data_IF_622733413118
#
_entry.id   IF_622733413118
#
_cell.length_a   1.000
_cell.length_b   1.000
_cell.length_c   1.000
_cell.angle_alpha   90.00
_cell.angle_beta   90.00
_cell.angle_gamma   90.00
#
_symmetry.space_group_name_H-M   'P 1'
#
loop_
_entity.id
_entity.type
_entity.pdbx_description
1 polymer ?
#
# COMPACT_ATOMS: atom_id res chain seq x y z
N UNK A 1 -3.41 19.56 -6.00
CA UNK A 1 -3.14 18.21 -5.06
C UNK A 1 -3.46 16.74 -5.30
N UNK A 2 -2.60 16.07 -5.68
CA UNK A 2 -2.94 14.42 -6.91
C UNK A 2 -3.56 13.74 -5.50
N UNK A 3 -4.63 13.18 -5.65
CA UNK A 3 -5.58 12.30 -4.04
C UNK A 3 -4.25 10.90 -4.99
N UNK A 4 -3.95 10.12 -3.66
CA UNK A 4 -3.44 9.44 -3.79
C UNK A 4 -3.92 8.03 -2.49
N UNK A 5 -4.12 6.42 -2.45
CA UNK A 5 -4.15 5.81 -1.62
C UNK A 5 -3.23 5.18 -1.00
N UNK A 6 -3.10 5.20 0.16
CA UNK A 6 -2.26 4.79 1.30
C UNK A 6 -2.46 3.61 1.99
N UNK A 7 -1.58 2.38 2.07
CA UNK A 7 -1.39 1.30 2.64
C UNK A 7 -0.53 1.35 3.82
N UNK A 8 -1.32 1.15 4.76
CA UNK A 8 -0.34 1.21 6.21
C UNK A 8 -0.20 0.03 6.89
N UNK A 9 -1.19 -0.65 6.59
CA UNK A 9 -0.48 -2.35 6.88
C UNK A 9 -1.27 -3.29 6.29
N UNK A 10 -0.55 -4.61 6.42
CA UNK A 10 -1.24 -5.68 5.34
C UNK A 10 -1.68 -6.68 6.30
N UNK A 11 -2.49 -8.05 5.73
CA UNK A 11 -2.78 -9.21 6.66
C UNK A 11 -2.05 -10.08 5.40
N UNK A 12 -1.22 -11.18 5.24
CA UNK A 12 -0.86 -12.31 4.47
C UNK A 12 -1.27 -13.13 4.39
N UNK A 13 -1.55 -14.24 3.43
CA UNK A 13 -2.55 -15.11 3.63
C UNK A 13 -1.79 -16.45 4.48
N UNK A 14 -2.07 -17.49 5.29
CA UNK A 14 -1.28 -18.14 5.74
C UNK A 14 -0.28 -19.21 5.28
N UNK A 15 0.12 -18.77 3.96
CA UNK A 15 1.62 -19.63 3.37
C UNK A 15 2.34 -18.00 3.56
N UNK A 16 1.98 -16.98 3.92
CA UNK A 16 2.72 -15.91 4.22
C UNK A 16 3.27 -14.57 2.90
N UNK A 17 2.80 -15.79 1.92
CA UNK A 17 3.41 -15.38 -0.11
C UNK A 17 2.76 -14.37 -0.78
N UNK A 18 1.65 -14.12 -0.05
CA UNK A 18 0.36 -13.48 -0.78
C UNK A 18 -0.32 -12.65 0.29
N UNK A 19 -0.12 -11.06 0.09
CA UNK A 19 -1.26 -10.13 0.45
C UNK A 19 -2.84 -10.51 -0.04
N UNK A 20 -3.42 -10.58 1.35
CA UNK A 20 -5.00 -10.83 1.12
C UNK A 20 -6.10 -9.45 1.84
N UNK A 21 -5.46 -9.29 2.53
CA UNK A 21 -5.80 -7.93 3.39
C UNK A 21 -5.09 -6.51 3.28
N UNK A 22 -5.25 -5.00 2.93
CA UNK A 22 -4.65 -4.07 3.03
C UNK A 22 -5.92 -3.58 4.34
N UNK A 23 -4.64 -2.24 5.26
CA UNK A 23 -5.17 -1.25 5.74
C UNK A 23 -5.26 -0.18 5.00
N UNK A 24 -6.19 0.59 4.61
CA UNK A 24 -5.86 1.59 3.54
C UNK A 24 -6.57 2.69 3.57
N UNK A 25 -6.53 4.20 3.18
CA UNK A 25 -7.52 4.99 2.74
C UNK A 25 -6.97 6.34 2.28
N UNK A 26 -7.40 6.76 1.66
CA UNK A 26 -7.17 8.27 0.75
C UNK A 26 -6.36 9.11 1.89
N UNK A 27 -5.36 9.93 0.47
CA UNK A 27 -4.49 10.62 1.20
C UNK A 27 -4.60 11.72 0.13
N UNK A 28 -3.12 12.39 0.48
CA UNK A 28 -2.66 13.27 -0.27
C UNK A 28 -0.83 13.73 -0.22
N UNK A 29 -0.24 13.29 -1.24
CA UNK A 29 1.40 13.83 -0.93
C UNK A 29 1.49 15.33 -1.06
N UNK A 30 2.11 15.75 0.33
CA UNK A 30 2.39 17.43 0.77
C UNK A 30 3.51 17.59 -0.11
N UNK A 31 3.81 18.55 0.01
CA UNK A 31 4.74 19.31 -1.15
C UNK A 31 6.26 19.18 -0.36
N UNK A 32 6.37 18.73 0.90
CA UNK A 32 7.61 18.10 1.57
C UNK A 32 7.77 16.48 1.26
N UNK A 33 6.84 15.90 0.88
CA UNK A 33 7.08 14.60 0.54
C UNK A 33 6.16 13.84 1.47
N UNK A 34 5.72 14.56 2.51
CA UNK A 34 5.05 13.67 3.32
C UNK A 34 3.54 13.35 3.46
N UNK A 35 2.80 12.68 3.95
CA UNK A 35 2.00 12.20 3.84
C UNK A 35 0.86 13.03 4.39
N UNK A 36 -0.62 13.34 3.96
CA UNK A 36 -1.45 13.96 4.66
C UNK A 36 -2.89 13.03 4.62
N UNK A 37 -3.75 12.71 5.41
CA UNK A 37 -5.00 12.12 5.14
C UNK A 37 -6.24 12.61 5.18
N UNK A 38 -7.13 11.79 4.45
CA UNK A 38 -8.31 12.53 4.01
C UNK A 38 -9.41 11.96 4.74
N UNK A 39 -9.42 10.32 4.97
CA UNK A 39 -10.21 9.60 5.41
C UNK A 39 -9.96 8.75 6.78
N UNK A 40 -10.40 8.23 7.02
CA UNK A 40 -10.40 7.14 8.06
C UNK A 40 -10.13 5.91 7.91
N UNK A 41 -8.88 5.02 7.70
CA UNK A 41 -8.50 4.34 6.92
C UNK A 41 -9.38 2.45 7.58
N UNK A 42 -9.77 2.15 6.23
CA UNK A 42 -10.29 0.85 6.44
C UNK A 42 -9.59 -0.19 6.32
N UNK A 43 -10.38 -1.49 6.76
CA UNK A 43 -9.49 -2.77 6.34
C UNK A 43 -9.95 -3.44 5.24
N UNK A 44 -9.92 -3.72 4.26
CA UNK A 44 -10.31 -4.40 2.77
C UNK A 44 -9.46 -5.56 2.58
N UNK A 45 -10.14 -6.30 1.71
CA UNK A 45 -9.85 -7.22 0.44
C UNK A 45 -8.73 -6.73 -0.43
N UNK A 46 -7.51 -7.19 -0.78
CA UNK A 46 -6.22 -6.66 -1.67
C UNK A 46 -6.85 -6.54 -3.22
N UNK A 47 -8.04 -7.40 -3.50
CA UNK A 47 -8.70 -6.94 -4.77
C UNK A 47 -9.24 -5.61 -5.13
N UNK A 48 -10.28 -4.80 -3.59
CA UNK A 48 -9.83 -4.00 -4.29
C UNK A 48 -8.87 -2.95 -4.51
N UNK A 49 -7.65 -2.69 -4.37
CA UNK A 49 -6.58 -2.26 -4.37
C UNK A 49 -6.24 -2.38 -5.52
N UNK A 50 -6.23 -3.86 -6.26
CA UNK A 50 -6.04 -4.24 -7.50
C UNK A 50 -6.57 -3.33 -8.68
N UNK A 51 -8.32 -3.14 -8.09
CA UNK A 51 -9.09 -2.59 -8.99
C UNK A 51 -8.65 -1.18 -9.30
N UNK A 52 -8.51 -0.56 -8.08
CA UNK A 52 -8.39 0.89 -8.16
C UNK A 52 -7.01 1.54 -8.95
N UNK A 53 -5.79 0.41 -9.26
CA UNK A 53 -5.04 -0.01 -10.06
C UNK A 53 -5.05 0.40 -11.75
N UNK A 54 -6.16 -0.39 -11.43
CA UNK A 54 -6.47 -0.93 -12.67
C UNK A 54 -6.92 0.15 -13.50
N UNK A 55 -8.18 1.14 -12.80
CA UNK A 55 -8.60 2.28 -12.91
C UNK A 55 -7.78 3.65 -13.30
N UNK A 56 -6.81 3.17 -12.55
CA UNK A 56 -5.70 4.30 -12.93
C UNK A 56 -5.27 5.28 -11.74
N UNK A 57 -6.08 4.51 -10.26
CA UNK A 57 -5.56 5.29 -9.11
C UNK A 57 -4.27 5.17 -8.74
N UNK A 58 -3.11 5.97 -7.90
CA UNK A 58 -2.19 5.72 -7.56
C UNK A 58 -2.23 5.56 -6.10
N UNK A 59 -1.70 3.92 -5.60
CA UNK A 59 -1.65 3.39 -4.58
C UNK A 59 -0.02 3.41 -3.82
N UNK A 60 0.03 3.87 -2.73
CA UNK A 60 1.59 3.62 -2.34
C UNK A 60 1.19 3.13 -0.73
N UNK A 61 2.26 2.88 -0.48
CA UNK A 61 2.53 2.98 1.16
C UNK A 61 2.94 3.82 1.94
N UNK A 62 2.44 3.87 3.14
CA UNK A 62 2.59 4.55 4.09
C UNK A 62 3.25 4.13 5.43
N UNK A 63 4.29 4.43 6.45
CA UNK A 63 5.25 3.99 7.19
C UNK A 63 4.85 4.80 8.83
N UNK A 64 4.89 4.38 9.80
CA UNK A 64 5.01 5.05 11.01
C UNK A 64 6.87 4.67 11.43
N UNK A 65 7.25 5.98 10.80
CA UNK A 65 8.80 5.80 11.64
C UNK A 65 9.23 6.75 13.02
N UNK A 66 9.42 6.97 14.11
CA UNK A 66 9.45 7.95 14.94
C UNK A 66 8.10 8.83 15.82
N UNK A 67 7.36 8.13 15.17
CA UNK A 67 5.87 8.67 15.51
C UNK A 67 5.36 9.47 14.17
N UNK A 68 6.43 9.50 13.37
CA UNK A 68 5.61 10.64 11.59
C UNK A 68 5.73 9.24 10.69
N UNK A 69 4.10 10.14 9.95
CA UNK A 69 4.28 9.21 8.92
C UNK A 69 4.48 9.49 8.16
N UNK A 70 5.40 8.48 7.21
CA UNK A 70 6.54 8.82 6.12
C UNK A 70 5.97 7.96 4.60
N UNK A 71 5.42 8.47 3.75
CA UNK A 71 5.54 7.99 2.46
C UNK A 71 6.47 6.89 1.78
N UNK A 72 6.18 5.71 1.73
CA UNK A 72 6.70 4.26 1.07
C UNK A 72 6.82 4.33 -0.01
N UNK A 73 6.94 3.51 -1.23
CA UNK A 73 7.25 3.13 -2.01
C UNK A 73 5.81 3.34 -2.88
N UNK A 74 5.69 3.25 -4.08
CA UNK A 74 4.25 3.35 -5.24
C UNK A 74 4.07 1.44 -5.12
N UNK A 75 2.64 1.34 -5.53
CA UNK A 75 2.58 -0.15 -5.15
C UNK A 75 2.11 -0.14 -6.77
N UNK A 76 2.18 -1.82 -7.62
CA UNK A 76 1.68 -2.00 -8.65
C UNK A 76 1.26 -3.69 -8.43
N UNK A 77 0.62 -3.76 -9.68
CA UNK A 77 0.27 -5.08 -9.80
C UNK A 77 0.77 -6.18 -10.46
N UNK A 78 1.34 -7.53 -9.51
CA UNK A 78 2.02 -7.92 -9.59
C UNK A 78 0.89 -9.65 -10.13
N UNK A 79 1.26 -10.45 -11.00
CA UNK A 79 0.68 -11.59 -11.40
C UNK A 79 1.21 -12.87 -11.14
N UNK A 80 0.40 -13.83 -9.73
CA UNK A 80 1.12 -14.99 -9.68
C UNK A 80 1.15 -16.21 -10.67
N UNK A 81 1.42 -17.36 -10.28
CA UNK A 81 1.31 -18.72 -11.04
C UNK A 81 -0.53 -18.88 -10.75
N UNK A 82 -1.08 -19.07 -12.24
CA UNK A 82 -2.18 -19.16 -11.63
C UNK A 82 -2.89 -18.45 -12.35
N UNK A 83 -2.74 -16.89 -12.87
CA UNK A 83 -2.80 -15.70 -13.01
C UNK A 83 -3.97 -15.09 -11.99
N UNK A 84 -3.19 -15.11 -10.48
CA UNK A 84 -4.00 -14.65 -9.21
C UNK A 84 -3.10 -13.16 -9.15
N UNK A 85 -4.08 -12.16 -9.15
CA UNK A 85 -3.34 -11.05 -9.50
C UNK A 85 -3.11 -10.57 -7.61
N UNK A 86 -2.12 -9.82 -7.46
CA UNK A 86 -1.72 -9.23 -5.99
C UNK A 86 -0.93 -8.05 -6.50
N UNK A 87 -0.67 -7.47 -5.15
CA UNK A 87 0.30 -6.37 -5.67
C UNK A 87 1.84 -6.49 -4.94
N UNK A 88 2.42 -5.41 -5.34
CA UNK A 88 3.99 -5.32 -4.76
C UNK A 88 4.66 -3.58 -4.95
N UNK A 89 5.84 -3.44 -4.38
CA UNK A 89 6.47 -2.31 -4.30
C UNK A 89 6.88 -2.32 -5.61
N UNK A 90 6.90 -1.31 -6.28
CA UNK A 90 7.79 -0.29 -7.35
C UNK A 90 9.25 -0.33 -7.18
N UNK A 91 9.29 0.46 -6.12
CA UNK A 91 10.69 0.99 -5.37
C UNK A 91 11.38 0.00 -4.38
N UNK A 92 12.42 -0.87 -5.23
CA UNK A 92 13.12 -1.70 -3.94
C UNK A 92 14.27 -1.20 -3.28
N UNK A 93 14.33 0.21 -4.05
CA UNK A 93 15.85 0.89 -3.59
C UNK A 93 16.03 1.80 -2.39
N UNK A 94 14.71 1.41 -1.53
CA UNK A 94 15.04 1.70 -0.08
C UNK A 94 14.43 0.83 0.73
N UNK A 95 15.61 0.07 1.27
CA UNK A 95 15.87 -1.10 1.79
C UNK A 95 14.82 -0.63 3.38
N UNK A 96 14.27 -2.09 3.66
CA UNK A 96 12.59 -1.64 4.82
C UNK A 96 11.73 -1.07 4.45
N UNK A 97 11.40 -0.91 3.25
CA UNK A 97 9.71 -0.35 3.05
C UNK A 97 9.52 -1.34 2.17
N UNK A 98 9.29 -2.35 2.08
CA UNK A 98 8.28 -3.57 0.97
C UNK A 98 7.10 -3.50 1.69
N UNK A 99 6.00 -4.17 1.02
CA UNK A 99 4.96 -4.91 1.44
C UNK A 99 5.06 -5.49 3.18
N UNK A 100 5.99 -6.68 3.21
CA UNK A 100 6.64 -7.21 4.02
C UNK A 100 6.97 -6.39 5.48
N UNK A 101 7.50 -5.46 5.05
CA UNK A 101 7.92 -3.92 5.89
C UNK A 101 6.75 -3.35 6.97
N UNK A 102 6.04 -3.47 6.34
CA UNK A 102 4.67 -2.74 7.10
C UNK A 102 4.23 -3.54 8.11
N UNK A 103 3.29 -2.96 8.81
CA UNK A 103 2.40 -3.25 10.16
C UNK A 103 1.70 -4.45 9.70
N UNK A 104 1.42 -5.53 10.57
CA UNK A 104 0.43 -6.69 10.10
C UNK A 104 -0.37 -6.00 11.71
N UNK A 105 -1.81 -7.06 10.90
CA UNK A 105 -3.71 -6.96 11.84
C UNK A 105 -3.89 -7.87 11.76
#
# INVERSE_FOLDING_TARGET
MTSVHLIEAVRFNEAGDRVEMVRWGRGHRKGNGSPGWEAVMVEQDVNLVVDALHFGDEVATAFKVGGEIVLGPRVHVVIHQHGIEDIDTIDHDVPGRTLADLPRF
#
